data_IF_717751133701
#
_entry.id   IF_717751133701
#
_cell.length_a   1.000
_cell.length_b   1.000
_cell.length_c   1.000
_cell.angle_alpha   90.00
_cell.angle_beta   90.00
_cell.angle_gamma   90.00
#
_symmetry.space_group_name_H-M   'P 1'
#
loop_
_entity.id
_entity.type
_entity.pdbx_description
1 polymer ?
#
# COMPACT_ATOMS: atom_id res chain seq x y z
N UNK A 1 2.08 6.90 -8.53
CA UNK A 1 3.70 7.00 -8.70
C UNK A 1 4.21 6.63 -9.19
N UNK A 2 3.65 5.37 -10.45
CA UNK A 2 4.58 5.08 -11.58
C UNK A 2 5.94 6.15 -12.20
N UNK A 3 7.05 5.73 -12.19
CA UNK A 3 8.34 6.75 -12.60
C UNK A 3 8.74 7.51 -11.28
N UNK A 4 8.13 7.54 -10.27
CA UNK A 4 9.07 8.48 -9.03
C UNK A 4 10.01 7.62 -8.88
N UNK A 5 10.64 8.27 -8.59
CA UNK A 5 12.20 7.97 -8.18
C UNK A 5 12.68 8.17 -6.44
N UNK A 6 13.02 6.91 -5.88
CA UNK A 6 12.97 6.83 -4.57
C UNK A 6 12.99 8.02 -3.60
N UNK A 7 13.64 8.94 -4.05
CA UNK A 7 13.42 10.27 -3.17
C UNK A 7 12.89 10.89 -3.11
N UNK A 8 11.49 10.67 -4.44
CA UNK A 8 10.50 11.68 -4.78
C UNK A 8 9.21 10.83 -3.87
N UNK A 9 9.94 9.59 -3.67
CA UNK A 9 8.54 8.42 -2.98
C UNK A 9 8.84 9.08 -1.40
N UNK A 10 10.12 9.25 -1.01
CA UNK A 10 10.48 10.06 0.15
C UNK A 10 9.89 11.28 0.81
N UNK A 11 10.00 11.96 -0.18
CA UNK A 11 9.13 13.36 -0.04
C UNK A 11 7.73 13.28 0.03
N UNK A 12 7.27 12.36 -0.91
CA UNK A 12 5.55 11.67 -1.09
C UNK A 12 5.46 11.72 0.61
N UNK A 13 6.24 10.09 1.51
CA UNK A 13 5.78 10.07 2.51
C UNK A 13 5.99 10.95 3.92
N UNK A 14 6.93 11.69 3.37
CA UNK A 14 7.06 12.76 4.57
C UNK A 14 6.25 13.96 4.65
N UNK A 15 5.45 14.15 3.67
CA UNK A 15 4.05 15.12 3.34
C UNK A 15 3.13 14.38 3.94
N UNK A 16 3.01 12.94 3.26
CA UNK A 16 1.63 11.95 3.93
C UNK A 16 1.78 11.92 5.46
N UNK A 17 2.49 11.74 6.09
CA UNK A 17 3.23 11.67 7.47
C UNK A 17 2.69 12.80 8.20
N UNK A 18 2.59 14.06 7.49
CA UNK A 18 2.78 15.07 8.32
C UNK A 18 1.28 15.23 8.24
N UNK A 19 0.60 15.20 7.32
CA UNK A 19 -1.16 15.34 7.16
C UNK A 19 -1.62 14.64 8.13
N UNK A 20 -1.42 13.19 8.63
CA UNK A 20 -1.54 12.40 9.29
C UNK A 20 -1.19 12.53 10.76
N UNK A 21 -0.21 12.90 11.30
CA UNK A 21 -0.02 13.45 12.35
C UNK A 21 -0.43 14.74 13.24
N UNK A 22 -1.23 15.41 11.86
CA UNK A 22 -2.31 16.35 12.40
C UNK A 22 -3.58 16.41 12.45
N UNK A 23 -3.56 15.01 12.65
CA UNK A 23 -5.49 14.62 12.50
C UNK A 23 -6.36 14.64 11.74
N UNK A 24 -5.49 14.20 10.57
CA UNK A 24 -6.33 14.00 9.03
C UNK A 24 -6.21 12.60 8.81
N UNK A 25 -6.63 11.92 8.18
CA UNK A 25 -6.86 10.50 7.77
C UNK A 25 -6.86 10.65 6.12
N UNK A 26 -5.81 9.97 5.65
CA UNK A 26 -5.19 10.19 4.60
C UNK A 26 -5.29 8.65 4.00
N UNK A 27 -6.41 8.79 2.68
CA UNK A 27 -6.44 7.27 1.58
C UNK A 27 -5.74 7.81 0.41
N UNK A 28 -4.81 6.50 0.35
CA UNK A 28 -4.02 6.38 -1.22
C UNK A 28 -4.29 5.64 -1.76
N UNK A 29 -4.43 5.99 -3.06
CA UNK A 29 -4.71 4.86 -4.75
C UNK A 29 -3.32 4.66 -5.02
N UNK A 30 -2.75 3.69 -4.83
CA UNK A 30 -1.12 3.20 -4.97
C UNK A 30 -0.66 2.08 -5.36
N UNK A 31 0.57 1.78 -6.20
CA UNK A 31 1.18 0.40 -6.46
C UNK A 31 2.49 0.40 -6.64
N UNK A 32 2.94 1.69 -6.24
CA UNK A 32 4.43 1.52 -5.39
C UNK A 32 4.35 0.84 -4.04
N UNK A 33 5.24 -0.09 -4.01
CA UNK A 33 5.31 -0.73 -3.00
C UNK A 33 6.05 -0.26 -1.72
N UNK A 34 6.93 0.81 -2.02
CA UNK A 34 7.62 1.02 -0.90
C UNK A 34 6.75 2.40 -0.29
N UNK A 35 5.45 2.97 -1.29
CA UNK A 35 4.44 3.72 -0.35
C UNK A 35 3.96 2.63 0.70
N UNK A 36 3.03 1.29 -0.08
CA UNK A 36 2.29 0.03 0.50
C UNK A 36 3.22 0.17 1.75
N UNK A 37 3.93 0.17 1.73
CA UNK A 37 4.75 -0.55 2.94
C UNK A 37 4.79 0.03 4.50
N UNK A 38 4.54 1.56 4.33
CA UNK A 38 4.41 2.48 5.14
C UNK A 38 3.38 3.18 5.39
N UNK A 39 2.33 2.44 4.76
CA UNK A 39 0.96 2.96 5.30
C UNK A 39 0.52 1.76 7.21
N UNK A 40 -0.68 2.72 7.53
CA UNK A 40 -0.92 1.75 8.57
C UNK A 40 -1.71 0.96 8.34
N UNK A 41 -3.14 0.77 7.29
CA UNK A 41 -3.83 0.24 6.98
C UNK A 41 -3.91 0.04 5.20
N UNK A 42 -4.13 -1.34 4.75
CA UNK A 42 -3.98 -1.63 3.34
C UNK A 42 -5.75 -2.55 3.04
N UNK A 43 -6.03 -2.07 1.70
CA UNK A 43 -7.27 -2.52 1.66
C UNK A 43 -6.68 -2.84 -0.05
N UNK A 44 -6.90 -4.52 -0.31
CA UNK A 44 -6.33 -4.61 -1.37
C UNK A 44 -7.70 -5.57 -2.25
N UNK A 45 -7.95 -4.57 -3.53
CA UNK A 45 -9.15 -5.41 -4.21
C UNK A 45 -8.47 -6.40 -5.16
N UNK A 46 -9.59 -6.98 -5.58
CA UNK A 46 -9.38 -8.39 -6.97
C UNK A 46 -8.23 -7.32 -7.63
N UNK A 47 -7.40 -9.03 -8.05
CA UNK A 47 -6.28 -8.71 -9.16
C UNK A 47 -6.44 -7.65 -10.14
N UNK A 48 -7.49 -7.84 -10.40
CA UNK A 48 -7.98 -7.64 -12.05
C UNK A 48 -9.13 -6.03 -11.88
N UNK A 49 -8.57 -4.91 -12.47
CA UNK A 49 -9.55 -4.09 -12.57
C UNK A 49 -10.93 -3.96 -13.11
N UNK A 50 -11.49 -3.40 -12.67
CA UNK A 50 -13.13 -3.64 -13.60
C UNK A 50 -14.13 -4.38 -12.63
N UNK A 51 -15.53 -4.22 -13.54
CA UNK A 51 -16.43 -5.08 -12.58
C UNK A 51 -16.47 -6.65 -11.59
N UNK A 52 -15.60 -7.16 -12.36
CA UNK A 52 -14.75 -8.38 -11.66
C UNK A 52 -13.51 -8.19 -10.54
N UNK A 53 -12.75 -7.32 -11.10
CA UNK A 53 -11.72 -6.80 -10.21
C UNK A 53 -12.11 -6.37 -8.95
N UNK A 54 -13.24 -5.13 -8.24
CA UNK A 54 -13.57 -4.90 -7.48
C UNK A 54 -13.56 -5.39 -5.87
N UNK A 55 -13.90 -7.08 -6.44
CA UNK A 55 -13.89 -7.30 -4.77
C UNK A 55 -13.00 -7.20 -3.71
N UNK A 56 -13.22 -6.93 -2.72
CA UNK A 56 -12.07 -7.14 -1.30
C UNK A 56 -11.26 -8.63 -1.49
N UNK A 57 -10.02 -8.47 -1.29
CA UNK A 57 -9.45 -9.10 -1.71
C UNK A 57 -8.79 -10.10 0.31
N UNK A 58 -8.51 -8.73 0.39
CA UNK A 58 -7.82 -8.43 2.03
C UNK A 58 -7.63 -7.09 2.46
N UNK A 59 -8.05 -6.86 3.92
CA UNK A 59 -8.34 -5.65 4.32
C UNK A 59 -6.70 -5.96 6.00
N UNK A 60 -6.10 -5.15 5.92
CA UNK A 60 -5.37 -4.82 7.31
C UNK A 60 -3.70 -4.20 7.34
N UNK A 61 -3.69 -4.47 8.13
CA UNK A 61 -1.81 -4.08 8.20
C UNK A 61 -0.84 -4.43 6.88
N UNK A 62 -0.25 -3.72 6.73
CA UNK A 62 1.04 -4.41 5.87
C UNK A 62 1.73 -5.67 6.25
N UNK A 63 1.77 -5.62 7.67
CA UNK A 63 2.06 -7.23 8.15
C UNK A 63 1.32 -8.74 8.05
N UNK A 64 -0.23 -8.39 8.58
CA UNK A 64 -0.96 -9.29 8.03
C UNK A 64 -1.51 -9.17 6.49
N UNK A 65 -0.98 -8.64 5.57
CA UNK A 65 -1.26 -8.37 4.01
C UNK A 65 -0.22 -9.20 4.05
N UNK A 66 1.10 -8.79 3.98
CA UNK A 66 2.22 -9.92 3.22
C UNK A 66 2.18 -11.10 3.78
N UNK A 67 1.39 -11.44 4.20
CA UNK A 67 1.29 -12.97 5.11
C UNK A 67 -0.24 -13.97 4.23
N UNK A 68 -0.99 -12.86 3.84
CA UNK A 68 -1.87 -13.27 2.44
C UNK A 68 -1.64 -14.09 1.57
N UNK A 69 -1.17 -15.02 1.24
CA UNK A 69 -0.79 -15.65 -0.16
C UNK A 69 -1.46 -15.85 -1.00
N UNK A 70 -3.08 -14.95 -1.60
CA UNK A 70 -3.61 -15.29 -2.05
C UNK A 70 -4.01 -13.77 -2.80
N UNK A 71 -3.09 -12.81 -2.01
CA UNK A 71 -2.87 -11.59 -2.37
C UNK A 71 -1.71 -10.92 -3.31
N UNK A 72 -1.94 -10.78 -4.39
CA UNK A 72 -1.04 -9.90 -5.02
C UNK A 72 0.07 -9.32 -4.22
N UNK A 73 -0.81 -8.19 -4.00
CA UNK A 73 -0.57 -6.76 -2.95
C UNK A 73 0.47 -7.37 -1.43
N UNK A 74 0.19 -8.84 -1.34
CA UNK A 74 0.85 -9.87 0.27
C UNK A 74 1.68 -10.08 -0.55
N UNK A 75 2.29 -10.85 -1.80
CA UNK A 75 3.16 -11.35 -2.36
C UNK A 75 4.57 -10.56 -2.36
N UNK A 76 4.20 -9.42 -2.94
CA UNK A 76 4.88 -8.45 -3.45
C UNK A 76 5.70 -7.65 -2.08
N UNK A 77 4.44 -7.12 -0.82
CA UNK A 77 5.08 -7.13 0.43
C UNK A 77 6.29 -7.64 0.98
N UNK A 78 5.67 -9.29 1.12
CA UNK A 78 6.30 -10.27 1.69
C UNK A 78 8.20 -9.80 1.47
N UNK A 79 8.49 -9.43 0.17
CA UNK A 79 9.61 -9.31 -0.69
C UNK A 79 10.28 -8.17 0.22
N UNK A 80 9.64 -7.33 0.18
CA UNK A 80 9.90 -5.97 0.86
C UNK A 80 10.09 -5.79 1.92
N UNK A 81 9.16 -5.93 3.11
CA UNK A 81 8.92 -5.93 4.62
C UNK A 81 10.15 -6.77 5.38
N UNK A 82 10.26 -7.96 4.46
CA UNK A 82 11.05 -8.93 5.38
C UNK A 82 12.77 -8.66 5.15
N UNK A 83 13.23 -7.75 4.42
CA UNK A 83 14.63 -7.38 4.07
C UNK A 83 15.19 -6.48 5.30
#
# INVERSE_FOLDING_TARGET
>A
TTGLHFADVQKLLDVLNRLVNVGNTVIVIEHNMDVIKNSDWIIDLGPEGGDEGGNLVIAGTPKEVSGFTKSYTGKYLKKVINK
#
